data_IF_749263406082
#
_entry.id   IF_749263406082
#
_cell.length_a   1.000
_cell.length_b   1.000
_cell.length_c   1.000
_cell.angle_alpha   90.00
_cell.angle_beta   90.00
_cell.angle_gamma   90.00
#
_symmetry.space_group_name_H-M   'P 1'
#
loop_
_entity.id
_entity.type
_entity.pdbx_description
1 polymer ?
#
# COMPACT_ATOMS: atom_id res chain seq x y z
N UNK A 1 10.93 -9.21 24.27
CA UNK A 1 10.46 -8.75 23.01
C UNK A 1 11.44 -7.55 23.09
N UNK A 2 12.26 -7.07 21.83
CA UNK A 2 13.12 -5.92 21.62
C UNK A 2 12.25 -5.37 20.01
N UNK A 3 12.22 -3.69 20.43
CA UNK A 3 12.20 -2.82 19.10
C UNK A 3 13.53 -2.67 18.13
N UNK A 4 14.00 -3.58 17.10
CA UNK A 4 14.87 -2.97 16.19
C UNK A 4 14.72 -2.33 14.94
N UNK A 5 13.34 -1.48 14.58
CA UNK A 5 12.80 -0.32 14.01
C UNK A 5 11.88 0.29 14.56
N UNK A 6 11.98 0.84 14.69
CA UNK A 6 10.76 1.99 15.53
C UNK A 6 9.64 2.72 14.36
N UNK A 7 10.69 2.85 12.90
CA UNK A 7 9.10 3.03 11.81
C UNK A 7 10.14 2.77 10.41
N UNK A 8 9.94 1.19 10.42
CA UNK A 8 10.39 0.88 8.83
C UNK A 8 9.10 1.37 8.14
N UNK A 9 8.96 1.82 6.78
CA UNK A 9 8.07 2.63 5.82
C UNK A 9 6.53 2.79 6.63
N UNK A 10 6.57 3.25 7.90
CA UNK A 10 5.41 2.99 9.12
C UNK A 10 4.90 2.60 9.90
N UNK A 11 5.86 1.00 10.08
CA UNK A 11 5.72 -0.35 10.78
C UNK A 11 6.97 0.07 11.74
N UNK A 12 6.34 -0.47 13.43
CA UNK A 12 7.15 -0.86 13.94
C UNK A 12 7.06 -1.99 14.02
N UNK A 13 8.75 -2.50 14.11
CA UNK A 13 9.25 -4.12 14.04
C UNK A 13 10.04 -4.44 15.35
N UNK A 14 9.54 -5.55 15.71
CA UNK A 14 10.28 -5.65 17.18
C UNK A 14 10.43 -7.39 16.90
N UNK A 15 11.87 -8.27 17.62
CA UNK A 15 12.41 -9.26 17.46
C UNK A 15 11.90 -10.21 19.16
N UNK A 16 10.85 -10.94 19.17
CA UNK A 16 11.21 -12.00 20.20
C UNK A 16 11.23 -13.35 20.05
N UNK A 17 12.69 -13.52 20.93
CA UNK A 17 13.26 -14.80 20.79
C UNK A 17 13.54 -15.42 19.12
N UNK A 18 12.94 -15.97 18.56
CA UNK A 18 13.07 -16.27 16.94
C UNK A 18 11.59 -15.74 16.40
N UNK A 19 11.08 -15.26 16.92
CA UNK A 19 9.99 -14.81 15.88
C UNK A 19 10.37 -13.20 15.76
N UNK A 20 10.07 -12.75 14.41
CA UNK A 20 9.75 -10.94 13.80
C UNK A 20 8.69 -10.99 14.26
N UNK A 21 7.77 -9.47 14.40
CA UNK A 21 6.60 -8.67 14.12
C UNK A 21 6.84 -7.55 13.91
N UNK A 22 5.66 -7.17 13.26
CA UNK A 22 6.13 -5.88 12.27
C UNK A 22 3.87 -5.48 12.78
N UNK A 23 4.15 -4.31 13.24
CA UNK A 23 2.75 -3.60 13.41
C UNK A 23 2.80 -2.58 12.85
N UNK A 24 1.26 -1.96 12.22
CA UNK A 24 0.62 -0.58 12.04
C UNK A 24 -0.90 -0.87 11.91
N UNK A 25 -1.18 0.56 12.49
CA UNK A 25 -2.77 0.65 12.67
C UNK A 25 -3.53 -0.87 11.98
N UNK A 26 -3.57 -1.57 12.98
CA UNK A 26 -4.45 -2.99 13.17
C UNK A 26 -3.78 -4.08 12.32
N UNK A 27 -2.91 -3.76 11.53
CA UNK A 27 -2.10 -4.73 10.52
C UNK A 27 -0.74 -5.48 11.35
N UNK A 28 -0.87 -6.76 11.92
CA UNK A 28 -0.23 -7.23 12.42
C UNK A 28 0.95 -8.45 11.55
N UNK A 29 1.91 -8.29 11.83
CA UNK A 29 2.86 -9.66 10.45
C UNK A 29 3.56 -9.84 11.58
N UNK A 30 3.40 -11.60 11.84
CA UNK A 30 4.09 -12.14 12.36
C UNK A 30 4.45 -13.49 12.13
N UNK A 31 5.37 -13.97 12.57
CA UNK A 31 5.71 -15.68 12.95
C UNK A 31 6.83 -15.87 11.58
N UNK A 32 7.75 -15.10 10.93
CA UNK A 32 8.58 -15.42 10.15
C UNK A 32 9.84 -15.11 10.30
N UNK A 33 10.72 -15.58 9.88
CA UNK A 33 12.56 -15.03 9.30
C UNK A 33 12.21 -13.21 9.26
N UNK A 34 13.09 -12.16 9.58
CA UNK A 34 12.89 -10.81 9.35
C UNK A 34 13.10 -10.34 7.93
N UNK A 35 13.62 -11.22 6.89
CA UNK A 35 13.71 -10.78 5.58
C UNK A 35 12.01 -10.82 5.36
N UNK A 36 11.53 -12.40 5.27
CA UNK A 36 9.60 -12.57 5.20
C UNK A 36 8.77 -11.40 5.42
N UNK A 37 9.17 -10.97 6.63
CA UNK A 37 8.39 -9.93 7.47
C UNK A 37 8.65 -8.33 6.55
N UNK A 38 10.03 -8.34 6.30
CA UNK A 38 9.86 -7.06 5.51
C UNK A 38 9.12 -7.35 4.00
N UNK A 39 9.54 -8.25 3.25
CA UNK A 39 9.06 -8.69 2.50
C UNK A 39 7.56 -8.47 2.50
N UNK A 40 6.74 -8.88 3.53
CA UNK A 40 5.35 -9.04 3.14
C UNK A 40 4.78 -7.28 3.67
N UNK A 41 5.27 -6.31 4.19
CA UNK A 41 5.32 -5.01 4.26
C UNK A 41 5.27 -4.60 2.71
N UNK A 42 6.57 -5.01 1.77
CA UNK A 42 7.03 -4.45 0.75
C UNK A 42 5.89 -4.27 0.04
N UNK A 43 5.09 -5.72 -0.13
CA UNK A 43 4.23 -6.01 -1.19
C UNK A 43 2.71 -5.40 -0.22
N UNK A 44 2.67 -5.24 0.58
CA UNK A 44 1.45 -5.01 1.42
C UNK A 44 1.41 -3.51 0.86
N UNK A 45 2.81 -2.35 0.71
CA UNK A 45 2.91 -1.45 0.62
C UNK A 45 2.33 -1.02 -0.50
N UNK A 46 3.08 -1.75 -2.06
CA UNK A 46 2.97 -1.82 -3.43
C UNK A 46 1.11 -2.08 -3.78
N UNK A 47 0.57 -3.42 -3.30
CA UNK A 47 -0.54 -3.15 -3.50
C UNK A 47 -1.30 -1.87 -2.96
N UNK A 48 -1.22 -1.05 -1.73
CA UNK A 48 -1.95 -0.13 -1.29
C UNK A 48 -1.64 0.83 -2.43
N UNK A 49 -0.34 1.38 -2.83
CA UNK A 49 0.08 2.27 -3.60
C UNK A 49 -0.54 1.97 -5.43
N UNK A 50 -1.01 0.80 -5.62
CA UNK A 50 -1.16 0.17 -6.83
C UNK A 50 -3.61 0.80 -6.94
N UNK A 51 -3.91 0.19 -5.41
CA UNK A 51 -5.25 0.70 -5.16
C UNK A 51 -5.51 2.15 -5.14
N UNK A 52 -4.26 2.98 -4.89
CA UNK A 52 -4.67 4.36 -4.78
C UNK A 52 -4.62 5.18 -6.17
N UNK A 53 -3.86 4.40 -7.22
CA UNK A 53 -3.67 5.19 -8.17
C UNK A 53 -4.81 4.45 -9.25
N UNK A 54 -5.48 2.90 -8.90
CA UNK A 54 -6.70 2.95 -9.37
C UNK A 54 -7.62 3.79 -9.11
N UNK A 55 -8.46 4.38 -7.86
CA UNK A 55 -8.67 5.42 -7.33
C UNK A 55 -8.97 6.86 -8.11
N UNK A 56 -7.98 7.07 -8.59
CA UNK A 56 -7.46 8.15 -8.99
C UNK A 56 -7.20 8.38 -10.40
N UNK A 57 -7.89 7.20 -10.90
CA UNK A 57 -7.92 7.34 -12.56
C UNK A 57 -9.13 8.38 -13.28
N UNK A 58 -8.60 9.16 -13.60
CA UNK A 58 -9.67 10.20 -14.21
C UNK A 58 -11.11 9.09 -15.19
N UNK A 59 -12.43 9.61 -14.48
CA UNK A 59 -13.32 9.67 -15.18
C UNK A 59 -13.52 9.84 -16.72
N UNK A 60 -13.03 9.53 -17.51
CA UNK A 60 -12.80 9.69 -19.09
C UNK A 60 -13.99 9.23 -19.89
N UNK A 61 -15.02 10.72 -19.61
CA UNK A 61 -16.58 10.26 -19.86
C UNK A 61 -15.99 11.26 -21.64
N UNK A 62 -15.29 9.94 -22.23
CA UNK A 62 -15.75 10.73 -24.07
C UNK A 62 -17.09 11.09 -24.22
N UNK A 63 -18.01 12.20 -23.70
CA UNK A 63 -19.14 12.60 -24.24
C UNK A 63 -18.40 13.62 -25.82
N UNK A 64 -18.21 12.36 -26.73
CA UNK A 64 -18.37 13.42 -28.37
C UNK A 64 -19.47 13.78 -28.28
N UNK A 65 -20.07 15.19 -28.04
CA UNK A 65 -21.19 15.75 -28.53
C UNK A 65 -20.45 15.71 -30.60
N UNK A 66 -20.91 15.29 -31.07
CA UNK A 66 -20.98 16.13 -32.10
C UNK A 66 -21.86 17.42 -32.50
N UNK A 67 -20.82 18.52 -32.53
CA UNK A 67 -21.68 19.86 -33.04
C UNK A 67 -22.49 19.84 -34.19
N UNK A 68 -23.59 19.61 -34.23
CA UNK A 68 -24.28 19.99 -35.13
C UNK A 68 -24.83 20.96 -35.15
N UNK A 69 -24.35 22.18 -36.29
CA UNK A 69 -25.16 23.31 -36.80
C UNK A 69 -24.43 24.80 -36.74
N UNK A 70 -23.71 25.07 -37.51
CA UNK A 70 -23.81 26.51 -37.56
C UNK A 70 -24.69 26.93 -39.20
N UNK A 71 -25.74 27.71 -39.16
CA UNK A 71 -25.57 28.42 -40.67
C UNK A 71 -25.19 29.78 -40.21
N UNK A 72 -25.09 30.32 -41.56
CA UNK A 72 -25.41 31.33 -42.22
C UNK A 72 -24.73 31.29 -44.21
#
# INVERSE_FOLDING_TARGET
MRTIYDNYRGFKISKDENKYKAVQNDIMFSQSLLSEVLDKIDTYIEFNFQNELAFMSPLIQETCYPDAYSID
#
